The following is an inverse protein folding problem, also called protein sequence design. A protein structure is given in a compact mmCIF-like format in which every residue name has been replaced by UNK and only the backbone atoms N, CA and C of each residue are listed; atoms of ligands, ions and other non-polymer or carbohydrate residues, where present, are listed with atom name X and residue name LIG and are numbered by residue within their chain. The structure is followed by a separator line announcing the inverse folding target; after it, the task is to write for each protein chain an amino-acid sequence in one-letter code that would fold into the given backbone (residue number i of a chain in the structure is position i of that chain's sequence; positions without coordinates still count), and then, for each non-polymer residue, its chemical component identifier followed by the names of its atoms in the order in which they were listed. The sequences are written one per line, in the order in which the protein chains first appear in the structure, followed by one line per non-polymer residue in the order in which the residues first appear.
data_IF_847359155841
#
_entry.id   IF_847359155841
#
_cell.length_a   1.000
_cell.length_b   1.000
_cell.length_c   1.000
_cell.angle_alpha   90.00
_cell.angle_beta   90.00
_cell.angle_gamma   90.00
#
_symmetry.space_group_name_H-M   'P 1'
#
loop_
_entity.id
_entity.type
_entity.pdbx_description
1 polymer ?
#
# COMPACT_ATOMS: atom_id res chain seq x y z
N UNK A 1 2.70 0.35 -17.69
CA UNK A 1 3.73 -0.15 -16.61
C UNK A 1 3.06 -0.86 -15.53
N UNK A 2 3.31 -1.91 -15.53
CA UNK A 2 2.74 -3.34 -14.65
C UNK A 2 1.70 -3.78 -15.19
N UNK A 3 1.93 -4.31 -16.30
CA UNK A 3 0.64 -5.84 -16.85
C UNK A 3 0.57 -6.50 -16.09
N UNK A 4 0.35 -6.56 -14.93
CA UNK A 4 -0.04 -8.24 -14.24
C UNK A 4 -1.74 -8.99 -14.55
N UNK A 5 -1.37 -10.03 -14.83
CA UNK A 5 -2.20 -10.75 -15.73
C UNK A 5 -3.62 -10.93 -14.91
N UNK A 6 -3.52 -10.28 -13.67
CA UNK A 6 -4.43 -10.52 -12.56
C UNK A 6 -5.45 -9.64 -13.23
N UNK A 7 -5.19 -8.25 -13.85
CA UNK A 7 -6.01 -7.53 -14.12
C UNK A 7 -7.22 -6.95 -15.64
N UNK A 8 -7.31 -8.45 -16.22
CA UNK A 8 -6.99 -9.11 -17.50
C UNK A 8 -8.64 -9.88 -16.91
N UNK A 9 -9.10 -10.09 -16.20
CA UNK A 9 -10.17 -10.44 -16.08
C UNK A 9 -10.77 -9.96 -14.65
N UNK A 10 -12.26 -9.55 -14.72
CA UNK A 10 -13.23 -9.00 -13.40
C UNK A 10 -13.44 -10.42 -12.86
N UNK A 11 -13.30 -11.51 -13.31
CA UNK A 11 -13.57 -12.81 -12.56
C UNK A 11 -12.61 -13.05 -11.66
N UNK A 12 -11.25 -12.83 -11.44
CA UNK A 12 -10.18 -13.64 -10.60
C UNK A 12 -10.68 -12.79 -9.24
N UNK A 13 -11.39 -11.62 -9.19
CA UNK A 13 -11.61 -10.96 -8.00
C UNK A 13 -12.98 -11.63 -6.93
N UNK A 14 -13.74 -12.62 -7.60
CA UNK A 14 -14.80 -13.44 -7.21
C UNK A 14 -14.18 -14.92 -6.90
N UNK A 15 -12.92 -14.75 -7.11
CA UNK A 15 -12.87 -16.19 -6.50
C UNK A 15 -11.53 -16.71 -5.21
N UNK A 16 -11.69 -15.06 -4.47
CA UNK A 16 -11.13 -14.84 -3.17
C UNK A 16 -11.93 -15.00 -1.96
N UNK A 17 -12.94 -14.81 -2.16
CA UNK A 17 -14.36 -14.70 -0.67
C UNK A 17 -14.80 -12.97 -0.42
N UNK A 18 -14.00 -12.23 -1.08
CA UNK A 18 -14.47 -10.70 -0.52
C UNK A 18 -15.76 -10.22 -0.84
N UNK A 19 -16.44 -9.45 -0.13
CA UNK A 19 -17.89 -8.99 -0.22
C UNK A 19 -17.86 -8.00 -0.61
N UNK A 20 -16.54 -6.92 -1.33
CA UNK A 20 -16.62 -5.92 -1.65
C UNK A 20 -14.85 -5.90 -2.81
N UNK A 21 -15.19 -4.91 -3.47
CA UNK A 21 -13.55 -5.01 -4.44
C UNK A 21 -12.23 -4.33 -3.07
N UNK A 22 -11.02 -4.39 -3.71
CA UNK A 22 -10.09 -4.32 -2.82
C UNK A 22 -9.28 -3.47 -3.53
N UNK A 23 -8.02 -2.49 -2.52
CA UNK A 23 -7.20 -2.13 -3.35
C UNK A 23 -5.96 -2.71 -3.53
N UNK A 24 -5.61 -2.30 -5.13
CA UNK A 24 -4.58 -3.32 -5.32
C UNK A 24 -3.31 -2.94 -4.45
N UNK A 25 -2.31 -4.02 -3.65
CA UNK A 25 -1.37 -3.49 -2.38
C UNK A 25 -0.29 -2.94 -4.13
N UNK A 26 0.41 -3.10 -5.20
CA UNK A 26 1.11 -2.28 -5.57
C UNK A 26 0.87 -0.92 -6.05
N UNK A 27 -0.81 -0.58 -6.14
CA UNK A 27 -1.19 0.94 -5.81
C UNK A 27 -0.76 1.47 -4.43
N UNK A 28 -1.88 0.95 -3.33
CA UNK A 28 -1.11 1.20 -2.23
C UNK A 28 0.65 1.49 -2.23
N UNK A 29 1.46 0.58 -2.56
CA UNK A 29 2.96 0.90 -2.04
C UNK A 29 3.16 2.30 -3.30
N UNK A 30 2.79 2.14 -4.16
CA UNK A 30 2.85 3.72 -4.94
C UNK A 30 2.30 4.96 -4.51
N UNK A 31 1.38 4.59 -3.65
CA UNK A 31 0.61 6.06 -2.63
C UNK A 31 1.54 6.42 -1.81
N UNK A 32 2.12 5.00 -1.23
CA UNK A 32 3.09 5.97 0.02
C UNK A 32 4.21 6.33 -0.40
N UNK A 33 4.59 5.65 -1.46
CA UNK A 33 5.89 6.55 -1.98
C UNK A 33 5.89 7.83 -2.44
N UNK A 34 4.77 8.04 -3.68
CA UNK A 34 4.10 9.20 -3.93
C UNK A 34 3.90 10.38 -2.84
N UNK A 35 3.07 9.54 -1.26
CA UNK A 35 3.11 10.43 -0.13
C UNK A 35 4.57 11.35 0.58
N UNK A 36 6.04 11.11 -0.27
CA UNK A 36 7.20 10.35 0.38
C UNK A 36 7.84 12.07 -1.03
N UNK A 37 6.93 12.11 -1.99
CA UNK A 37 7.89 12.47 -2.51
C UNK A 37 8.44 13.94 -2.14
N UNK A 38 9.76 14.58 -3.08
CA UNK A 38 10.09 15.32 -2.82
C UNK A 38 11.47 15.11 -1.37
N UNK A 39 11.16 14.21 -0.98
CA UNK A 39 11.86 13.51 0.38
C UNK A 39 12.24 12.87 0.21
N UNK A 40 12.32 11.96 -0.71
CA UNK A 40 13.28 10.63 -1.33
C UNK A 40 14.34 10.72 -2.16
N UNK A 41 15.76 9.72 -2.14
CA UNK A 41 16.95 10.28 -2.75
C UNK A 41 16.35 9.72 -4.01
N UNK A 42 17.24 9.75 -5.49
CA UNK A 42 17.17 9.61 -6.63
C UNK A 42 16.86 7.61 -6.88
N UNK A 43 17.73 7.12 -6.12
CA UNK A 43 17.94 6.05 -6.23
C UNK A 43 17.47 5.47 -4.64
N UNK A 44 16.92 4.67 -4.29
CA UNK A 44 16.19 3.74 -3.36
C UNK A 44 15.52 2.61 -3.17
N UNK A 45 15.37 1.68 -2.40
CA UNK A 45 15.33 0.01 -2.08
C UNK A 45 13.69 0.76 -1.57
N UNK A 46 12.33 0.05 -1.47
CA UNK A 46 11.22 0.01 -1.13
C UNK A 46 10.73 -0.89 -0.57
N UNK A 47 10.81 -1.30 0.36
CA UNK A 47 10.28 -2.66 0.94
C UNK A 47 9.09 -2.42 1.68
N UNK A 48 7.62 -3.63 1.02
CA UNK A 48 6.40 -3.16 2.29
C UNK A 48 5.76 -4.65 2.57
N UNK A 49 5.14 -4.52 3.61
CA UNK A 49 4.73 -5.97 3.49
C UNK A 49 2.76 -5.59 4.18
N UNK A 50 2.29 -6.15 3.28
CA UNK A 50 0.55 -5.94 2.71
C UNK A 50 0.44 -7.03 3.77
N UNK A 51 -0.84 -6.49 4.95
CA UNK A 51 -0.80 -7.17 6.37
C UNK A 51 -2.22 -7.50 6.52
N UNK A 52 -3.32 -6.56 5.58
CA UNK A 52 -5.02 -6.64 5.68
C UNK A 52 -5.17 -6.14 4.50
N UNK A 53 -6.50 -6.60 4.00
CA UNK A 53 -7.10 -5.77 2.49
C UNK A 53 -7.65 -4.75 2.74
N UNK A 54 -7.71 -3.66 1.91
CA UNK A 54 -8.37 -2.05 2.02
C UNK A 54 -9.80 -2.29 1.67
N UNK A 55 -10.21 -2.42 2.06
CA UNK A 55 -12.16 -2.65 1.01
C UNK A 55 -12.38 -1.11 0.59
N UNK A 56 -12.65 -1.50 -0.69
CA UNK A 56 -13.19 -0.15 -1.22
C UNK A 56 -14.91 0.36 -1.02
N UNK A 57 -15.40 1.53 -1.30
CA UNK A 57 -14.33 2.79 -0.48
C UNK A 57 -13.96 2.53 0.85
N UNK A 58 -13.15 3.16 0.96
CA UNK A 58 -12.21 3.50 2.06
C UNK A 58 -11.29 4.94 2.43
N UNK A 59 -11.13 5.17 3.44
CA UNK A 59 -10.45 6.43 4.22
C UNK A 59 -9.08 5.67 5.24
N UNK A 60 -8.03 5.35 4.69
CA UNK A 60 -7.09 4.98 5.76
C UNK A 60 -6.52 6.24 6.26
N UNK A 61 -5.45 5.91 7.13
CA UNK A 61 -4.49 6.68 7.84
C UNK A 61 -2.82 6.20 7.07
N UNK A 62 -2.40 7.39 7.09
CA UNK A 62 -0.68 7.29 6.88
C UNK A 62 -0.06 7.57 7.56
N UNK A 63 0.98 7.04 7.88
CA UNK A 63 2.17 7.59 8.84
C UNK A 63 3.62 7.32 8.10
N UNK A 64 4.29 8.07 8.28
CA UNK A 64 5.64 8.37 7.79
C UNK A 64 6.67 8.53 9.33
N UNK A 65 7.44 7.88 9.25
CA UNK A 65 8.84 8.16 10.49
C UNK A 65 9.97 8.13 9.81
N UNK A 66 10.70 9.41 9.52
CA UNK A 66 11.88 9.19 9.52
C UNK A 66 13.22 8.60 10.54
N UNK A 67 13.88 8.03 9.48
CA UNK A 67 15.03 7.13 10.13
C UNK A 67 16.49 7.69 9.77
N UNK A 68 17.62 6.93 10.18
CA UNK A 68 18.86 7.53 10.33
C UNK A 68 19.17 7.31 8.39
N UNK A 69 19.00 6.32 7.59
CA UNK A 69 19.12 5.83 6.27
C UNK A 69 17.87 5.71 5.68
N UNK A 70 16.77 6.46 5.68
CA UNK A 70 15.30 6.38 5.13
C UNK A 70 14.24 6.70 5.78
N UNK A 71 13.00 5.70 6.05
CA UNK A 71 11.59 6.35 6.04
C UNK A 71 11.02 4.80 6.53
N UNK A 72 10.44 4.41 7.36
CA UNK A 72 9.49 3.72 7.79
C UNK A 72 7.64 4.28 7.51
N UNK A 73 7.21 3.29 7.04
CA UNK A 73 5.74 3.93 6.58
C UNK A 73 4.52 3.14 7.05
N UNK A 74 3.37 3.47 7.13
CA UNK A 74 2.10 2.94 7.72
C UNK A 74 0.83 2.92 7.24
N UNK A 75 0.28 2.04 6.71
CA UNK A 75 -1.03 2.65 6.25
C UNK A 75 -1.80 1.90 7.10
N UNK A 76 -3.08 2.43 7.88
CA UNK A 76 -4.04 1.63 9.03
C UNK A 76 -5.30 2.45 8.81
N UNK A 77 -6.30 1.69 9.21
CA UNK A 77 -7.66 1.82 9.84
C UNK A 77 -7.84 2.92 11.24
N UNK A 78 -8.17 4.23 10.96
CA UNK A 78 -8.24 5.01 11.77
C UNK A 78 -9.21 4.84 12.85
N UNK A 79 -10.22 4.38 12.49
CA UNK A 79 -10.89 3.77 13.63
C UNK A 79 -10.81 2.70 14.39
N UNK A 80 -10.40 1.77 13.77
CA UNK A 80 -9.60 0.46 14.82
C UNK A 80 -7.94 0.33 14.45
N UNK A 81 -7.17 0.99 14.34
CA UNK A 81 -5.69 1.01 14.18
C UNK A 81 -4.93 -0.28 13.20
N UNK A 82 -6.45 -1.06 12.23
CA UNK A 82 -5.21 -2.12 11.62
C UNK A 82 -4.83 -1.81 10.93
N UNK A 83 -3.31 -2.55 11.02
CA UNK A 83 -2.97 -2.27 10.04
C UNK A 83 -2.92 -2.83 8.60
N UNK A 84 -3.18 -1.96 7.34
CA UNK A 84 -3.17 -2.34 6.12
C UNK A 84 -1.85 -2.60 5.38
N UNK A 85 -0.60 -1.85 5.62
CA UNK A 85 0.36 -1.88 4.77
C UNK A 85 1.40 -1.22 6.29
N UNK A 86 2.91 -2.09 6.52
CA UNK A 86 3.63 -1.46 6.92
C UNK A 86 5.35 -1.50 6.09
N UNK A 87 5.65 -0.70 5.98
CA UNK A 87 7.66 -0.74 4.70
C UNK A 87 8.68 0.01 5.38
N UNK A 88 9.38 0.08 4.93
CA UNK A 88 10.67 0.68 5.02
C UNK A 88 11.29 1.02 3.49
N UNK A 89 11.59 1.78 3.57
CA UNK A 89 12.44 3.03 2.52
C UNK A 89 13.45 3.41 2.39
N UNK A 90 14.69 3.51 1.82
CA UNK A 90 16.12 3.94 2.10
C UNK A 90 16.99 3.13 1.05
#
# INVERSE_FOLDING_TARGET
GDVNPIHLNPLAARLFGFRRAIAHGMWLKARCLAALEGRLPDSLTAEVEFRSPVLLPSTVGFADHRRDSGWTVELFQPSSGRRHLSGSIG
#
